data_IF_838811124457
#
_entry.id   IF_838811124457
#
_cell.length_a   1.000
_cell.length_b   1.000
_cell.length_c   1.000
_cell.angle_alpha   90.00
_cell.angle_beta   90.00
_cell.angle_gamma   90.00
#
_symmetry.space_group_name_H-M   'P 1'
#
loop_
_entity.id
_entity.type
_entity.pdbx_description
1 polymer ?
#
# COMPACT_ATOMS: atom_id res chain seq x y z
N UNK A 1 29.11 -35.33 -29.48
CA UNK A 1 30.04 -34.35 -30.24
C UNK A 1 29.70 -33.24 -29.72
N UNK A 2 30.29 -32.18 -28.97
CA UNK A 2 29.71 -31.41 -28.41
C UNK A 2 30.41 -30.30 -28.57
N UNK A 3 30.24 -28.47 -28.64
CA UNK A 3 31.26 -27.38 -29.01
C UNK A 3 30.24 -26.74 -29.64
N UNK A 4 31.12 -25.07 -29.95
CA UNK A 4 30.34 -24.09 -30.72
C UNK A 4 29.39 -24.29 -31.83
N UNK A 5 28.40 -23.47 -32.52
CA UNK A 5 28.38 -23.65 -33.74
C UNK A 5 29.16 -23.08 -35.38
N UNK A 6 29.13 -24.37 -35.90
CA UNK A 6 30.06 -24.15 -37.71
C UNK A 6 31.45 -24.74 -36.78
N UNK A 7 32.12 -25.08 -35.86
CA UNK A 7 33.13 -25.79 -35.23
C UNK A 7 33.32 -27.26 -36.34
N UNK A 8 32.55 -27.72 -36.99
CA UNK A 8 32.48 -28.81 -37.25
C UNK A 8 32.36 -30.36 -36.84
N UNK A 9 31.64 -29.85 -35.78
CA UNK A 9 30.48 -31.30 -35.35
C UNK A 9 30.73 -32.22 -36.13
N UNK A 10 29.87 -32.04 -37.11
CA UNK A 10 28.72 -32.94 -38.01
C UNK A 10 30.00 -33.70 -38.52
N UNK A 11 30.87 -32.44 -39.55
CA UNK A 11 31.95 -33.18 -40.45
C UNK A 11 32.82 -34.00 -40.06
N UNK A 12 33.06 -34.23 -38.81
CA UNK A 12 34.19 -34.55 -37.70
C UNK A 12 33.30 -36.23 -37.57
N UNK A 13 31.92 -35.99 -37.20
CA UNK A 13 31.24 -37.01 -36.82
C UNK A 13 30.95 -37.70 -38.56
N UNK A 14 30.84 -37.54 -39.68
CA UNK A 14 30.96 -37.91 -40.82
C UNK A 14 32.38 -38.58 -41.25
N UNK A 15 32.99 -37.97 -40.86
CA UNK A 15 34.45 -38.48 -41.20
C UNK A 15 34.77 -39.98 -40.17
N UNK A 16 34.55 -39.48 -38.94
CA UNK A 16 34.69 -40.76 -37.63
C UNK A 16 34.02 -41.94 -38.64
N UNK A 17 32.74 -41.53 -38.97
CA UNK A 17 31.72 -42.72 -39.57
C UNK A 17 32.35 -43.12 -41.10
N UNK A 18 32.93 -42.72 -41.80
CA UNK A 18 33.74 -42.86 -42.88
C UNK A 18 32.57 -42.58 -44.14
N UNK A 19 31.20 -41.34 -43.72
CA UNK A 19 30.03 -41.78 -44.24
C UNK A 19 29.46 -40.69 -44.05
N UNK A 20 28.53 -39.92 -45.42
CA UNK A 20 27.68 -39.08 -44.44
C UNK A 20 26.41 -39.41 -43.77
N UNK A 21 26.76 -39.28 -43.04
CA UNK A 21 25.12 -39.86 -41.52
C UNK A 21 24.47 -38.63 -40.77
N UNK A 22 25.50 -37.66 -41.10
CA UNK A 22 25.11 -36.23 -40.70
C UNK A 22 24.87 -35.26 -41.33
N UNK A 23 24.36 -34.24 -41.59
CA UNK A 23 23.55 -33.17 -42.27
C UNK A 23 24.76 -31.94 -41.90
N UNK A 24 25.87 -31.82 -42.50
CA UNK A 24 26.69 -30.61 -42.52
C UNK A 24 26.15 -29.58 -43.49
N UNK A 25 26.59 -28.59 -43.55
CA UNK A 25 25.64 -27.01 -44.49
C UNK A 25 26.59 -26.16 -43.46
N UNK A 26 27.24 -25.91 -44.72
CA UNK A 26 27.33 -24.32 -44.10
C UNK A 26 26.35 -23.34 -44.01
N UNK A 27 25.59 -23.27 -43.35
CA UNK A 27 24.34 -22.15 -43.09
C UNK A 27 24.66 -21.07 -42.09
N UNK A 28 24.43 -19.62 -42.34
CA UNK A 28 24.54 -18.63 -41.38
C UNK A 28 22.85 -19.32 -40.51
N UNK A 29 22.66 -19.79 -40.65
CA UNK A 29 21.41 -20.55 -39.35
C UNK A 29 21.47 -22.01 -39.44
N UNK A 30 21.49 -22.26 -37.95
CA UNK A 30 22.09 -23.42 -37.16
C UNK A 30 20.97 -24.36 -37.03
N UNK A 31 21.26 -25.78 -37.98
CA UNK A 31 20.59 -26.42 -38.28
C UNK A 31 19.72 -27.61 -37.83
N UNK A 32 21.14 -27.91 -36.83
CA UNK A 32 20.97 -28.84 -35.62
C UNK A 32 20.55 -28.58 -34.32
N UNK A 33 18.99 -28.35 -34.59
CA UNK A 33 18.23 -28.58 -33.34
C UNK A 33 18.02 -29.92 -32.22
N UNK A 34 18.52 -30.43 -33.06
CA UNK A 34 18.07 -31.86 -32.20
C UNK A 34 19.31 -33.35 -32.65
N UNK A 35 19.56 -33.91 -31.47
CA UNK A 35 20.73 -35.36 -31.44
C UNK A 35 20.22 -36.18 -32.48
N UNK A 36 21.48 -36.25 -32.97
CA UNK A 36 21.00 -37.29 -34.51
C UNK A 36 22.80 -38.50 -33.50
N UNK A 37 22.38 -39.65 -34.30
CA UNK A 37 23.63 -40.85 -33.65
C UNK A 37 23.54 -41.66 -35.15
N UNK A 38 24.80 -42.35 -34.89
CA UNK A 38 24.61 -43.35 -36.41
C UNK A 38 26.17 -44.35 -35.56
N UNK A 39 26.15 -45.00 -36.53
CA UNK A 39 27.12 -46.69 -36.15
C UNK A 39 28.30 -46.77 -36.82
N UNK A 40 29.42 -46.80 -37.04
CA UNK A 40 30.35 -47.55 -37.49
C UNK A 40 31.12 -48.66 -37.31
N UNK A 41 31.73 -49.33 -38.06
CA UNK A 41 32.62 -50.80 -37.91
C UNK A 41 34.25 -50.19 -38.21
N UNK A 42 35.20 -50.00 -36.94
CA UNK A 42 36.62 -49.70 -37.34
C UNK A 42 37.37 -50.69 -36.23
N UNK A 43 38.25 -51.63 -37.42
CA UNK A 43 39.12 -52.55 -37.11
C UNK A 43 38.32 -53.68 -36.32
N UNK A 44 36.96 -53.77 -36.80
CA UNK A 44 36.30 -55.15 -35.77
C UNK A 44 35.37 -54.06 -34.29
N UNK A 45 35.38 -52.97 -34.25
CA UNK A 45 35.03 -52.34 -32.96
C UNK A 45 34.11 -52.06 -33.84
N UNK A 46 32.53 -51.43 -32.71
CA UNK A 46 31.77 -50.90 -33.34
C UNK A 46 31.90 -49.66 -32.36
N UNK A 47 31.88 -48.30 -33.64
CA UNK A 47 32.07 -46.60 -32.88
C UNK A 47 30.25 -46.30 -33.10
N UNK A 48 29.79 -45.66 -31.97
CA UNK A 48 28.59 -44.73 -32.27
C UNK A 48 28.89 -43.50 -31.59
N UNK A 49 28.89 -42.79 -32.99
CA UNK A 49 28.97 -41.26 -32.87
C UNK A 49 27.48 -40.70 -32.85
N UNK A 50 27.41 -39.84 -32.19
CA UNK A 50 26.19 -38.64 -31.21
C UNK A 50 26.69 -37.49 -31.72
N UNK A 51 26.20 -36.52 -32.13
CA UNK A 51 26.17 -35.51 -32.96
C UNK A 51 25.49 -34.71 -32.50
N UNK A 52 25.81 -33.74 -31.43
CA UNK A 52 25.47 -32.77 -30.84
C UNK A 52 24.68 -31.71 -30.97
N UNK A 53 23.86 -31.13 -30.36
CA UNK A 53 23.36 -29.37 -30.99
C UNK A 53 24.65 -28.52 -30.45
N UNK A 54 24.55 -27.30 -31.65
CA UNK A 54 25.52 -26.36 -31.49
C UNK A 54 24.98 -25.43 -30.86
N UNK A 55 25.97 -25.30 -29.89
CA UNK A 55 25.84 -24.49 -28.25
C UNK A 55 26.45 -22.88 -29.47
N UNK A 56 25.81 -21.79 -29.05
CA UNK A 56 26.45 -20.47 -29.38
C UNK A 56 25.67 -19.03 -28.80
N UNK A 57 26.28 -17.96 -28.15
CA UNK A 57 26.27 -16.97 -27.66
C UNK A 57 24.92 -16.58 -27.76
N UNK A 58 24.09 -16.23 -29.08
CA UNK A 58 22.47 -15.69 -29.17
C UNK A 58 22.06 -16.57 -28.38
N UNK A 59 22.38 -17.70 -28.40
CA UNK A 59 21.21 -19.08 -27.93
C UNK A 59 21.52 -19.14 -26.06
N UNK A 60 22.69 -18.64 -25.77
CA UNK A 60 23.17 -18.79 -24.68
C UNK A 60 22.22 -17.69 -23.66
N UNK A 61 21.98 -16.53 -24.03
CA UNK A 61 21.25 -15.24 -23.77
C UNK A 61 19.71 -15.62 -23.91
N UNK A 62 19.04 -16.61 -24.65
CA UNK A 62 17.63 -16.76 -24.40
C UNK A 62 17.20 -18.22 -24.11
N UNK A 63 16.35 -17.68 -23.35
CA UNK A 63 15.78 -18.62 -22.02
C UNK A 63 15.32 -19.85 -22.90
N UNK A 64 14.56 -19.77 -23.67
CA UNK A 64 14.00 -20.95 -25.01
C UNK A 64 14.78 -21.89 -25.64
N UNK A 65 16.23 -20.51 -26.17
CA UNK A 65 16.94 -21.80 -26.43
C UNK A 65 18.34 -22.39 -25.69
N UNK A 66 18.10 -21.80 -24.89
CA UNK A 66 19.49 -22.22 -23.70
C UNK A 66 18.14 -23.45 -23.21
N UNK A 67 17.23 -23.15 -22.91
CA UNK A 67 16.23 -24.62 -22.39
C UNK A 67 16.54 -26.27 -23.59
N UNK A 68 16.37 -25.70 -25.02
CA UNK A 68 16.31 -26.85 -26.06
C UNK A 68 17.19 -27.69 -26.08
N UNK A 69 18.25 -26.50 -25.70
CA UNK A 69 19.86 -27.25 -25.72
C UNK A 69 20.14 -27.83 -24.66
N UNK A 70 19.21 -27.62 -23.47
CA UNK A 70 19.60 -28.46 -22.46
C UNK A 70 18.93 -30.07 -22.71
N UNK A 71 17.69 -30.08 -22.93
CA UNK A 71 16.57 -31.14 -23.34
C UNK A 71 17.24 -31.65 -24.10
N UNK A 72 17.74 -31.19 -25.28
CA UNK A 72 18.23 -31.98 -26.71
C UNK A 72 19.81 -33.37 -25.78
N UNK A 73 20.42 -32.33 -25.05
CA UNK A 73 21.37 -33.13 -24.31
C UNK A 73 21.36 -33.92 -23.31
N UNK A 74 20.52 -33.80 -22.46
CA UNK A 74 19.47 -34.46 -21.90
C UNK A 74 18.87 -35.68 -22.21
N UNK A 75 18.34 -35.74 -23.33
CA UNK A 75 17.80 -36.55 -24.57
C UNK A 75 19.20 -37.37 -25.00
N UNK A 76 20.13 -37.01 -25.64
CA UNK A 76 21.50 -37.57 -25.54
C UNK A 76 21.98 -38.43 -24.54
N UNK A 77 21.82 -37.91 -23.08
CA UNK A 77 22.59 -39.00 -22.09
C UNK A 77 21.36 -40.05 -21.77
N UNK A 78 20.18 -39.46 -22.10
CA UNK A 78 19.43 -40.92 -21.47
C UNK A 78 19.25 -42.19 -22.42
N UNK A 79 19.47 -41.42 -23.89
CA UNK A 79 19.48 -42.26 -25.11
C UNK A 79 20.66 -43.19 -24.91
N UNK A 80 21.78 -43.29 -24.19
CA UNK A 80 22.54 -43.60 -23.63
C UNK A 80 22.95 -44.44 -22.59
N UNK A 81 22.44 -45.38 -21.82
CA UNK A 81 22.32 -45.77 -20.75
C UNK A 81 23.52 -46.36 -20.48
N UNK A 82 24.43 -46.96 -20.71
CA UNK A 82 25.60 -47.02 -20.54
C UNK A 82 26.87 -46.06 -20.44
N UNK A 83 26.41 -44.85 -20.91
CA UNK A 83 27.31 -43.39 -20.56
C UNK A 83 28.01 -43.80 -21.91
N UNK A 84 29.09 -42.61 -21.81
CA UNK A 84 29.68 -42.17 -23.09
C UNK A 84 31.00 -42.08 -22.86
N UNK A 85 31.71 -43.05 -23.52
CA UNK A 85 33.46 -43.05 -23.32
C UNK A 85 34.35 -41.79 -23.36
N UNK A 86 33.41 -40.88 -24.37
CA UNK A 86 34.19 -39.32 -24.50
C UNK A 86 33.49 -38.37 -24.89
N UNK A 87 33.79 -36.83 -24.02
CA UNK A 87 33.18 -36.22 -24.93
C UNK A 87 34.57 -35.38 -26.17
N UNK A 88 33.72 -35.55 -27.17
CA UNK A 88 34.42 -34.62 -28.24
C UNK A 88 34.22 -33.21 -28.44
N UNK A 89 35.20 -32.64 -27.65
CA UNK A 89 34.59 -30.83 -27.51
C UNK A 89 35.53 -30.03 -29.15
N UNK A 90 34.68 -30.16 -29.70
CA UNK A 90 35.48 -29.69 -31.22
C UNK A 90 35.17 -27.94 -31.72
N UNK A 91 36.85 -27.46 -31.16
CA UNK A 91 37.29 -26.46 -31.83
C UNK A 91 38.08 -25.91 -33.09
N UNK A 92 37.80 -24.94 -33.66
CA UNK A 92 37.81 -24.84 -34.92
C UNK A 92 39.69 -23.84 -35.27
N UNK A 93 40.51 -24.54 -35.75
CA UNK A 93 41.84 -24.01 -36.27
C UNK A 93 41.56 -22.74 -37.09
N UNK A 94 42.53 -21.59 -37.09
CA UNK A 94 42.62 -20.97 -37.79
C UNK A 94 41.57 -19.92 -37.45
N UNK A 95 40.49 -19.67 -36.26
CA UNK A 95 39.92 -18.97 -35.68
C UNK A 95 40.51 -18.04 -34.62
N UNK A 96 40.36 -16.75 -33.95
CA UNK A 96 40.40 -16.41 -32.63
C UNK A 96 39.57 -17.07 -31.59
N UNK A 97 40.52 -18.04 -30.61
CA UNK A 97 39.60 -18.35 -29.13
C UNK A 97 38.98 -16.88 -28.48
N UNK A 98 38.54 -16.66 -28.70
CA UNK A 98 37.70 -15.63 -28.24
C UNK A 98 36.78 -16.18 -26.90
N UNK A 99 36.47 -14.93 -25.71
CA UNK A 99 35.74 -14.91 -24.81
C UNK A 99 34.15 -15.42 -24.88
N UNK A 100 33.61 -15.89 -25.59
CA UNK A 100 32.45 -16.15 -26.58
C UNK A 100 32.47 -18.23 -26.67
N UNK A 101 34.00 -18.20 -27.00
CA UNK A 101 34.69 -20.21 -27.12
C UNK A 101 34.29 -19.97 -25.20
N UNK A 102 35.00 -19.32 -24.22
CA UNK A 102 35.22 -19.11 -23.29
C UNK A 102 33.82 -19.46 -22.13
N UNK A 103 32.38 -18.69 -22.69
CA UNK A 103 31.31 -18.86 -22.43
C UNK A 103 30.61 -19.70 -22.84
N UNK A 104 31.33 -20.93 -23.69
CA UNK A 104 30.26 -21.90 -24.11
C UNK A 104 31.14 -22.58 -23.53
N UNK A 105 32.04 -23.23 -22.88
CA UNK A 105 32.99 -23.94 -21.95
C UNK A 105 32.15 -23.78 -21.16
N UNK A 106 32.26 -22.37 -20.33
CA UNK A 106 31.44 -22.62 -19.04
C UNK A 106 29.96 -23.05 -18.80
N UNK A 107 29.42 -22.78 -20.31
CA UNK A 107 27.76 -23.38 -20.47
C UNK A 107 27.94 -24.79 -20.55
N UNK A 108 28.38 -25.47 -20.85
CA UNK A 108 28.98 -27.24 -20.76
C UNK A 108 28.98 -27.22 -19.42
N UNK A 109 30.35 -26.64 -18.83
CA UNK A 109 30.61 -27.04 -17.66
C UNK A 109 29.40 -26.75 -16.70
N UNK A 110 28.28 -26.00 -16.71
CA UNK A 110 27.03 -26.18 -15.57
C UNK A 110 26.11 -26.66 -16.85
N UNK A 111 26.44 -27.57 -17.43
CA UNK A 111 25.25 -28.55 -18.25
C UNK A 111 25.90 -29.74 -17.98
N UNK A 112 27.21 -30.13 -18.01
CA UNK A 112 27.42 -31.64 -17.86
C UNK A 112 28.05 -31.85 -16.75
N UNK A 113 28.48 -30.73 -15.76
CA UNK A 113 29.10 -30.48 -14.23
C UNK A 113 30.50 -30.18 -14.59
N UNK A 114 30.90 -29.78 -13.20
CA UNK A 114 32.35 -29.12 -13.53
C UNK A 114 33.58 -29.53 -13.89
N UNK A 115 33.69 -30.98 -13.51
CA UNK A 115 34.54 -31.78 -13.69
C UNK A 115 34.12 -32.88 -14.77
N UNK A 116 33.28 -32.20 -15.99
CA UNK A 116 33.32 -33.09 -16.93
C UNK A 116 34.43 -33.23 -17.93
N UNK A 117 35.05 -31.75 -18.10
CA UNK A 117 36.32 -31.72 -19.04
C UNK A 117 37.36 -32.31 -19.12
N UNK A 118 37.34 -32.13 -17.51
CA UNK A 118 38.66 -32.81 -16.71
C UNK A 118 39.23 -34.63 -16.78
N UNK A 119 37.47 -34.77 -17.15
CA UNK A 119 37.52 -36.58 -16.29
C UNK A 119 36.82 -37.25 -17.81
N UNK A 120 36.46 -36.41 -19.00
CA UNK A 120 35.74 -37.01 -20.00
C UNK A 120 35.83 -36.37 -21.48
N UNK A 121 36.49 -35.53 -21.45
CA UNK A 121 36.54 -34.69 -22.79
C UNK A 121 38.39 -35.07 -23.35
N UNK A 122 38.05 -35.11 -24.97
CA UNK A 122 39.28 -34.76 -25.75
C UNK A 122 38.85 -33.26 -26.41
N UNK A 123 39.88 -32.99 -26.53
CA UNK A 123 39.72 -31.15 -27.74
C UNK A 123 40.27 -32.08 -28.99
N UNK A 124 39.14 -31.60 -29.90
CA UNK A 124 39.61 -31.81 -31.29
C UNK A 124 39.22 -30.80 -32.08
N UNK A 125 40.84 -30.37 -32.23
CA UNK A 125 41.41 -29.40 -33.53
C UNK A 125 40.58 -29.72 -34.43
N UNK A 126 39.74 -29.11 -35.58
CA UNK A 126 39.01 -29.53 -36.49
C UNK A 126 39.66 -28.65 -37.19
N UNK A 127 39.63 -28.72 -39.20
CA UNK A 127 40.06 -27.86 -39.96
C UNK A 127 41.72 -27.76 -40.29
N UNK A 128 42.00 -29.32 -39.77
CA UNK A 128 43.20 -29.73 -39.96
C UNK A 128 44.00 -29.54 -41.25
N UNK A 129 43.70 -29.10 -42.27
CA UNK A 129 43.45 -28.87 -43.47
C UNK A 129 44.10 -27.55 -43.66
N UNK A 130 43.97 -26.67 -42.99
CA UNK A 130 44.47 -25.39 -42.66
C UNK A 130 45.47 -25.23 -41.90
N UNK A 131 45.81 -26.20 -40.87
CA UNK A 131 46.82 -26.01 -39.94
C UNK A 131 47.97 -26.83 -41.01
N UNK A 132 47.64 -27.96 -41.72
CA UNK A 132 49.13 -28.12 -42.54
C UNK A 132 49.42 -27.22 -43.88
N UNK A 133 48.87 -26.48 -44.48
CA UNK A 133 48.74 -25.37 -45.00
C UNK A 133 49.80 -24.56 -44.16
N UNK A 134 49.95 -24.03 -43.35
CA UNK A 134 50.32 -23.37 -42.25
C UNK A 134 51.74 -24.00 -41.86
N UNK A 135 51.43 -25.33 -41.22
CA UNK A 135 53.05 -25.69 -40.81
C UNK A 135 53.80 -25.86 -41.86
N UNK A 136 53.57 -26.16 -43.00
CA UNK A 136 54.30 -26.32 -44.73
C UNK A 136 55.15 -24.57 -44.83
N UNK A 137 54.12 -23.79 -44.24
CA UNK A 137 54.96 -22.08 -44.77
C UNK A 137 55.76 -21.95 -43.25
N UNK A 138 55.47 -22.31 -42.03
CA UNK A 138 55.91 -22.17 -41.09
C UNK A 138 56.94 -23.24 -40.41
N UNK A 139 57.23 -24.60 -40.97
CA UNK A 139 58.40 -25.68 -40.55
C UNK A 139 57.28 -26.16 -38.75
N UNK A 140 56.73 -25.43 -38.29
CA UNK A 140 55.77 -25.69 -36.95
C UNK A 140 54.96 -26.77 -36.88
N UNK A 141 55.04 -27.49 -35.87
CA UNK A 141 54.54 -28.80 -35.55
C UNK A 141 53.14 -28.63 -35.04
N UNK A 142 52.25 -29.42 -34.78
CA UNK A 142 50.57 -28.87 -33.74
C UNK A 142 51.04 -28.69 -32.47
N UNK A 143 51.85 -29.67 -32.22
CA UNK A 143 52.30 -29.54 -30.33
C UNK A 143 52.65 -27.84 -30.16
N UNK A 144 53.91 -27.51 -30.57
CA UNK A 144 54.45 -26.27 -30.87
C UNK A 144 53.20 -25.34 -30.82
N UNK A 145 52.81 -25.32 -31.73
CA UNK A 145 51.28 -24.50 -32.07
C UNK A 145 50.38 -24.78 -30.23
N UNK A 146 50.49 -25.78 -30.21
CA UNK A 146 49.40 -25.54 -28.96
C UNK A 146 50.32 -25.03 -27.65
N UNK A 147 51.79 -25.25 -27.56
CA UNK A 147 52.64 -24.88 -26.55
C UNK A 147 52.82 -23.44 -26.59
N UNK A 148 52.34 -23.03 -27.89
CA UNK A 148 52.38 -21.57 -27.61
C UNK A 148 51.47 -20.36 -27.26
N UNK A 149 49.89 -21.13 -27.35
CA UNK A 149 48.74 -20.62 -27.56
C UNK A 149 48.47 -20.18 -25.95
N UNK A 150 47.89 -19.30 -25.55
CA UNK A 150 47.87 -18.45 -24.16
C UNK A 150 46.12 -18.42 -23.91
N UNK A 151 45.79 -18.04 -22.69
CA UNK A 151 44.63 -17.49 -22.68
C UNK A 151 43.31 -18.83 -22.39
N UNK A 152 42.23 -18.33 -22.71
CA UNK A 152 41.27 -19.37 -22.14
C UNK A 152 41.81 -20.76 -22.93
N UNK A 153 41.86 -20.35 -24.20
CA UNK A 153 42.76 -22.02 -24.82
C UNK A 153 43.54 -22.81 -24.32
N UNK A 154 44.85 -21.90 -23.35
CA UNK A 154 45.53 -22.61 -22.86
C UNK A 154 45.08 -23.39 -21.29
N UNK A 155 44.34 -22.76 -20.84
CA UNK A 155 43.37 -22.95 -19.63
C UNK A 155 42.79 -24.34 -19.82
N UNK A 156 42.10 -24.07 -21.08
CA UNK A 156 40.96 -25.05 -21.25
C UNK A 156 42.17 -26.47 -21.84
N UNK A 157 42.75 -26.83 -22.66
CA UNK A 157 43.92 -27.23 -22.96
C UNK A 157 44.22 -28.17 -21.43
N UNK A 158 45.17 -27.12 -20.48
CA UNK A 158 45.73 -27.77 -19.01
C UNK A 158 44.60 -29.08 -18.42
N UNK A 159 43.26 -28.49 -18.37
CA UNK A 159 42.12 -28.57 -17.59
C UNK A 159 41.78 -30.18 -18.48
N UNK A 160 41.74 -29.98 -19.97
CA UNK A 160 41.37 -31.21 -20.58
C UNK A 160 42.90 -32.50 -20.62
N UNK A 161 43.91 -32.11 -19.57
CA UNK A 161 44.88 -32.85 -19.20
C UNK A 161 45.89 -32.58 -20.94
N UNK A 162 45.89 -31.60 -21.29
CA UNK A 162 46.66 -31.50 -22.78
C UNK A 162 46.29 -32.70 -23.85
N UNK A 163 44.82 -33.89 -23.72
CA UNK A 163 44.03 -34.46 -24.59
C UNK A 163 43.65 -33.36 -25.94
N UNK A 164 44.67 -33.43 -26.65
CA UNK A 164 44.22 -32.51 -27.78
C UNK A 164 44.37 -33.63 -28.99
N UNK A 165 43.80 -33.60 -30.48
CA UNK A 165 44.42 -34.02 -31.46
C UNK A 165 43.94 -33.15 -32.78
N UNK A 166 44.66 -33.26 -33.39
CA UNK A 166 44.09 -32.12 -34.88
C UNK A 166 43.41 -33.30 -35.86
N UNK A 167 42.19 -32.97 -36.84
CA UNK A 167 41.63 -33.52 -37.63
C UNK A 167 41.59 -32.77 -38.64
N UNK A 168 41.87 -33.67 -39.78
CA UNK A 168 41.62 -32.95 -41.05
C UNK A 168 40.60 -33.94 -41.64
N UNK A 169 39.32 -33.25 -41.55
CA UNK A 169 38.12 -34.10 -41.91
C UNK A 169 37.43 -33.72 -43.83
N UNK A 170 38.49 -33.29 -43.99
CA UNK A 170 38.69 -33.28 -46.17
C UNK A 170 39.91 -34.34 -46.65
N UNK A 171 40.83 -34.47 -46.26
CA UNK A 171 41.63 -35.46 -46.74
C UNK A 171 40.39 -36.87 -47.07
N UNK A 172 41.08 -37.12 -48.40
CA UNK A 172 40.58 -38.38 -49.05
C UNK A 172 41.96 -39.37 -49.37
N UNK A 173 43.06 -39.41 -48.36
CA UNK A 173 43.89 -40.35 -48.19
C UNK A 173 43.33 -41.54 -47.67
N UNK A 174 43.24 -42.49 -47.88
CA UNK A 174 42.83 -43.46 -47.14
C UNK A 174 43.97 -43.66 -45.72
N UNK A 175 44.97 -43.61 -46.10
CA UNK A 175 46.12 -44.28 -45.08
C UNK A 175 46.10 -43.21 -43.53
N UNK A 176 46.03 -41.67 -43.88
CA UNK A 176 45.38 -40.83 -43.28
C UNK A 176 44.51 -40.60 -42.38
N UNK A 177 43.07 -41.03 -43.28
CA UNK A 177 42.14 -41.59 -42.61
C UNK A 177 42.09 -42.24 -41.53
N UNK A 178 42.82 -43.31 -41.84
CA UNK A 178 43.03 -44.36 -41.15
C UNK A 178 43.65 -43.79 -39.97
N UNK A 179 44.89 -43.37 -39.95
CA UNK A 179 45.62 -43.10 -38.97
C UNK A 179 45.24 -42.40 -37.93
N UNK A 180 44.48 -41.46 -38.10
CA UNK A 180 43.26 -40.31 -37.14
C UNK A 180 42.58 -41.07 -37.11
N UNK A 181 41.68 -41.70 -37.54
CA UNK A 181 40.64 -42.36 -36.57
C UNK A 181 41.41 -43.15 -35.39
N UNK A 182 42.32 -44.16 -36.03
CA UNK A 182 43.00 -44.74 -35.11
C UNK A 182 43.74 -44.34 -33.67
N UNK A 183 44.41 -43.26 -33.87
CA UNK A 183 44.73 -42.07 -33.09
C UNK A 183 43.91 -41.40 -31.90
N UNK A 184 42.35 -41.16 -32.36
CA UNK A 184 41.50 -40.52 -31.59
C UNK A 184 41.29 -41.75 -30.90
N UNK A 185 40.56 -43.27 -31.39
CA UNK A 185 40.18 -44.25 -30.59
C UNK A 185 41.16 -44.31 -29.49
N UNK A 186 42.77 -44.80 -29.70
CA UNK A 186 43.57 -44.55 -29.07
C UNK A 186 43.30 -44.23 -27.53
N UNK A 187 43.26 -42.64 -27.73
CA UNK A 187 42.89 -41.28 -26.88
C UNK A 187 41.62 -41.60 -26.15
N UNK A 188 40.38 -41.98 -26.97
CA UNK A 188 39.71 -42.68 -26.14
C UNK A 188 39.85 -43.69 -25.27
N UNK A 189 40.94 -44.90 -25.48
CA UNK A 189 40.71 -45.53 -24.82
C UNK A 189 41.76 -45.90 -23.81
N UNK A 190 43.02 -44.54 -23.34
CA UNK A 190 43.32 -43.95 -22.54
C UNK A 190 42.77 -43.65 -21.57
N UNK A 191 41.33 -42.34 -21.85
CA UNK A 191 40.23 -41.90 -21.11
C UNK A 191 39.20 -43.06 -20.26
N UNK A 192 39.10 -44.09 -20.60
CA UNK A 192 38.77 -44.85 -20.19
C UNK A 192 39.09 -46.58 -20.13
N UNK A 193 40.56 -46.47 -19.47
CA UNK A 193 41.16 -47.21 -19.12
C UNK A 193 40.66 -47.62 -18.07
N UNK A 194 40.09 -47.17 -16.96
CA UNK A 194 40.37 -47.48 -15.68
C UNK A 194 38.36 -48.02 -15.53
N UNK A 195 37.71 -47.92 -16.84
CA UNK A 195 36.38 -48.51 -17.12
C UNK A 195 35.15 -47.66 -17.26
N UNK A 196 35.21 -45.89 -16.77
CA UNK A 196 34.95 -44.59 -16.62
C UNK A 196 33.98 -44.35 -17.66
N UNK A 197 33.03 -43.94 -17.76
CA UNK A 197 32.12 -43.40 -18.38
C UNK A 197 31.36 -42.25 -17.96
N UNK A 198 31.13 -41.31 -18.63
CA UNK A 198 30.05 -40.45 -18.37
C UNK A 198 28.32 -40.64 -18.71
N UNK A 199 28.02 -40.67 -17.59
CA UNK A 199 26.75 -41.74 -16.92
C UNK A 199 24.93 -40.92 -16.48
N UNK A 200 24.79 -41.03 -16.93
CA UNK A 200 23.00 -40.04 -16.61
C UNK A 200 23.16 -39.81 -14.76
N UNK A 201 23.83 -40.63 -14.24
CA UNK A 201 24.32 -39.58 -12.71
C UNK A 201 25.30 -38.63 -12.61
N UNK A 202 25.65 -38.52 -13.40
CA UNK A 202 26.76 -37.51 -13.68
C UNK A 202 26.19 -36.11 -14.37
N UNK A 203 25.02 -36.52 -15.26
CA UNK A 203 24.08 -35.80 -15.63
C UNK A 203 23.18 -35.28 -14.90
N UNK A 204 22.77 -35.88 -13.47
CA UNK A 204 21.82 -35.43 -12.84
C UNK A 204 22.32 -34.72 -11.21
N UNK A 205 23.77 -35.08 -11.19
CA UNK A 205 24.41 -34.25 -10.33
C UNK A 205 24.63 -33.07 -10.70
N UNK A 206 24.83 -32.20 -11.67
CA UNK A 206 24.42 -31.05 -12.13
C UNK A 206 23.60 -29.96 -12.54
N UNK A 207 22.10 -30.84 -12.20
CA UNK A 207 20.63 -30.03 -12.14
C UNK A 207 20.92 -29.12 -11.76
N UNK A 208 21.45 -28.87 -10.64
CA UNK A 208 21.36 -27.44 -9.62
C UNK A 208 21.76 -26.52 -10.42
N UNK A 209 23.11 -26.79 -10.85
CA UNK A 209 24.07 -25.72 -12.09
C UNK A 209 22.85 -25.68 -13.28
N UNK A 210 22.78 -26.46 -13.80
CA UNK A 210 21.45 -26.07 -14.68
C UNK A 210 20.46 -25.56 -14.70
N UNK A 211 19.86 -25.84 -13.59
CA UNK A 211 18.37 -24.69 -12.63
C UNK A 211 18.99 -23.43 -12.94
N UNK A 212 20.15 -23.34 -12.06
CA UNK A 212 20.92 -22.00 -11.87
C UNK A 212 21.06 -21.18 -13.54
N UNK A 213 21.42 -21.94 -14.22
CA UNK A 213 21.77 -21.33 -15.52
C UNK A 213 20.71 -20.86 -16.25
N UNK A 214 19.30 -21.58 -15.94
CA UNK A 214 18.14 -21.11 -16.35
C UNK A 214 17.78 -19.94 -16.00
N UNK A 215 17.75 -19.66 -14.88
CA UNK A 215 17.34 -18.53 -14.03
C UNK A 215 18.47 -17.41 -14.00
N UNK A 216 19.81 -17.77 -14.28
CA UNK A 216 20.40 -16.57 -14.47
C UNK A 216 19.94 -15.83 -16.03
N UNK A 217 19.75 -16.71 -16.92
CA UNK A 217 18.85 -16.21 -18.43
C UNK A 217 18.37 -15.38 -18.18
N UNK A 218 16.99 -15.94 -17.22
CA UNK A 218 15.67 -15.27 -16.96
C UNK A 218 15.82 -14.00 -15.95
N UNK A 219 16.80 -14.00 -15.05
CA UNK A 219 16.64 -13.13 -14.52
C UNK A 219 16.60 -11.57 -14.33
N UNK A 220 16.75 -10.80 -16.05
CA UNK A 220 17.10 -9.45 -16.53
C UNK A 220 15.62 -9.51 -16.54
N UNK A 221 14.37 -10.74 -17.30
CA UNK A 221 13.16 -10.26 -17.45
C UNK A 221 12.47 -10.00 -15.82
N UNK A 222 12.68 -10.89 -15.50
CA UNK A 222 12.14 -11.33 -13.37
C UNK A 222 12.58 -9.85 -12.91
N UNK A 223 13.59 -9.47 -13.63
CA UNK A 223 14.05 -8.04 -12.67
C UNK A 223 12.99 -6.71 -13.07
N UNK A 224 13.05 -7.14 -14.67
CA UNK A 224 12.03 -5.94 -14.97
C UNK A 224 10.70 -5.74 -14.77
N UNK A 225 10.11 -7.16 -14.92
CA UNK A 225 8.89 -7.40 -14.57
C UNK A 225 8.27 -6.90 -12.94
N UNK A 226 9.50 -7.13 -12.15
CA UNK A 226 9.47 -7.35 -10.52
C UNK A 226 9.80 -5.29 -10.39
N UNK A 227 10.42 -5.01 -11.09
CA UNK A 227 10.95 -3.27 -10.93
C UNK A 227 9.51 -2.78 -11.78
N UNK A 228 9.15 -2.93 -12.44
CA UNK A 228 8.05 -2.54 -13.05
C UNK A 228 6.50 -2.36 -12.07
N UNK A 229 6.36 -3.30 -11.69
CA UNK A 229 5.07 -3.56 -10.76
C UNK A 229 5.20 -2.90 -9.38
N UNK A 230 6.98 -3.08 -8.81
CA UNK A 230 6.88 -2.09 -7.60
C UNK A 230 6.80 -0.62 -8.32
N UNK A 231 7.38 0.11 -9.11
CA UNK A 231 6.89 1.47 -9.85
C UNK A 231 5.39 1.62 -9.71
N UNK A 232 4.71 0.73 -10.15
CA UNK A 232 3.50 0.78 -10.11
C UNK A 232 2.71 1.22 -8.68
N UNK A 233 3.38 0.23 -7.98
CA UNK A 233 2.59 -0.18 -6.78
C UNK A 233 3.11 1.46 -5.54
N UNK A 234 4.32 2.02 -5.88
CA UNK A 234 4.89 2.82 -5.36
C UNK A 234 4.37 4.40 -5.95
N UNK A 235 3.90 4.20 -7.48
CA UNK A 235 3.04 5.39 -7.32
C UNK A 235 2.25 5.53 -7.35
N UNK A 236 0.89 4.45 -6.98
CA UNK A 236 -0.39 4.35 -6.56
C UNK A 236 -0.33 4.46 -4.78
N UNK A 237 0.52 3.93 -4.09
CA UNK A 237 0.73 4.04 -3.06
C UNK A 237 0.90 6.10 -2.36
N UNK A 238 2.04 6.93 -3.35
CA UNK A 238 2.12 8.09 -3.45
C UNK A 238 0.93 8.71 -3.39
N UNK A 239 -0.16 8.35 -4.49
CA UNK A 239 -1.73 8.58 -5.05
C UNK A 239 -2.57 9.03 -3.47
N UNK A 240 -2.02 7.89 -2.92
CA UNK A 240 -3.41 7.43 -1.94
C UNK A 240 -2.92 8.44 -0.51
N UNK A 241 -1.44 8.59 -0.57
CA UNK A 241 -0.86 9.26 0.46
C UNK A 241 -1.30 10.99 0.43
N UNK A 242 -1.83 11.41 -1.10
CA UNK A 242 -2.41 12.54 -0.95
C UNK A 242 -3.65 13.04 -0.95
N UNK A 243 -4.17 11.30 -0.68
CA UNK A 243 -5.89 11.43 -0.50
C UNK A 243 -6.40 11.99 1.38
N UNK A 244 -7.48 13.01 1.12
CA UNK A 244 -7.84 13.32 2.81
C UNK A 244 -8.53 12.93 3.54
N UNK A 245 -9.33 11.87 2.44
CA UNK A 245 -10.26 10.95 3.29
C UNK A 245 -9.80 9.73 3.64
N UNK A 246 -9.45 9.37 4.57
CA UNK A 246 -8.97 8.10 5.11
C UNK A 246 -9.98 6.67 5.00
N UNK A 247 -11.13 6.83 5.12
CA UNK A 247 -12.17 5.89 4.31
C UNK A 247 -12.00 5.53 3.11
N UNK A 248 -11.59 6.57 2.02
CA UNK A 248 -11.55 5.99 0.84
C UNK A 248 -9.84 5.37 0.48
N UNK A 249 -8.47 5.42 1.32
CA UNK A 249 -7.53 5.09 1.75
C UNK A 249 -7.21 3.48 2.13
N UNK A 250 -7.85 3.01 2.80
CA UNK A 250 -8.07 1.59 3.16
C UNK A 250 -8.30 0.64 2.50
N UNK A 251 -9.34 0.30 1.41
CA UNK A 251 -9.26 -0.60 0.35
C UNK A 251 -8.51 -0.33 -1.05
N UNK A 252 -7.87 0.86 -0.83
CA UNK A 252 -6.86 0.66 -1.72
C UNK A 252 -5.53 0.22 -1.63
N UNK A 253 -5.46 0.60 -0.36
CA UNK A 253 -4.14 0.50 0.46
C UNK A 253 -3.70 -1.44 0.58
N UNK A 254 -5.41 -1.52 0.89
CA UNK A 254 -5.43 -3.40 0.93
C UNK A 254 -5.16 -3.94 -0.46
N UNK A 255 -5.59 -3.53 -1.87
CA UNK A 255 -5.38 -3.44 -2.72
C UNK A 255 -3.64 -3.55 -3.34
N UNK A 256 -3.07 -2.32 -2.84
CA UNK A 256 -1.43 -2.44 -2.89
C UNK A 256 -0.98 -3.57 -2.30
N UNK A 257 -1.50 -4.09 -1.25
CA UNK A 257 -0.28 -4.74 0.12
C UNK A 257 -1.11 -6.37 -0.58
N UNK A 258 -1.71 -6.73 -1.14
CA UNK A 258 -2.04 -7.49 -2.04
C UNK A 258 -1.39 -7.92 -3.52
N UNK A 259 -1.60 -6.83 -4.07
CA UNK A 259 -0.48 -6.91 -5.40
C UNK A 259 1.42 -7.09 -4.85
N UNK A 260 1.35 -6.66 -3.78
CA UNK A 260 2.62 -6.72 -3.08
C UNK A 260 3.41 -8.71 -2.73
N UNK A 261 2.17 -8.49 -2.26
CA UNK A 261 2.03 -9.59 -1.94
C UNK A 261 2.14 -10.99 -2.65
N UNK A 262 1.73 -10.89 -3.76
CA UNK A 262 1.62 -11.68 -5.40
C UNK A 262 3.00 -11.80 -6.09
N UNK A 263 3.14 -10.51 -5.96
CA UNK A 263 4.65 -10.17 -6.52
C UNK A 263 5.54 -10.76 -6.24
N UNK A 264 5.81 -10.94 -4.45
CA UNK A 264 6.11 -11.50 -3.27
C UNK A 264 6.59 -13.22 -4.08
N UNK A 265 5.26 -13.47 -3.86
CA UNK A 265 5.14 -15.06 -3.94
C UNK A 265 5.49 -15.42 -5.28
N UNK A 266 5.22 -14.42 -6.44
CA UNK A 266 5.93 -14.75 -8.15
C UNK A 266 7.07 -14.89 -8.19
N UNK A 267 8.19 -13.61 -7.15
CA UNK A 267 9.50 -13.54 -7.17
C UNK A 267 10.18 -14.89 -6.32
N UNK A 268 9.28 -15.44 -5.65
CA UNK A 268 9.71 -16.94 -4.20
C UNK A 268 9.76 -17.98 -5.51
N UNK A 269 8.77 -18.46 -6.33
CA UNK A 269 8.33 -19.11 -7.01
C UNK A 269 9.12 -19.72 -8.41
N UNK A 270 9.60 -18.06 -9.09
CA UNK A 270 10.82 -18.35 -9.93
C UNK A 270 12.12 -18.20 -8.81
N UNK A 271 12.90 -18.00 -7.72
CA UNK A 271 13.88 -18.54 -7.35
C UNK A 271 13.84 -19.71 -6.93
N UNK A 272 12.45 -20.22 -6.69
CA UNK A 272 12.77 -22.24 -6.58
C UNK A 272 13.70 -22.24 -5.38
N UNK A 273 14.08 -21.32 -4.31
CA UNK A 273 14.67 -21.59 -3.01
C UNK A 273 16.76 -21.67 -3.74
N UNK A 274 16.96 -21.16 -5.41
CA UNK A 274 17.98 -20.99 -5.25
C UNK A 274 19.14 -20.10 -4.64
N UNK A 275 18.23 -19.11 -4.29
CA UNK A 275 19.03 -17.51 -3.53
C UNK A 275 19.49 -17.30 -4.80
N UNK A 276 19.02 -16.65 -5.48
CA UNK A 276 19.49 -16.12 -6.61
C UNK A 276 19.31 -14.51 -6.83
N UNK A 277 17.89 -14.04 -6.27
CA UNK A 277 17.00 -13.14 -6.39
C UNK A 277 17.07 -12.60 -5.50
N UNK A 278 17.89 -12.47 -4.08
CA UNK A 278 17.73 -11.98 -2.84
C UNK A 278 17.54 -10.07 -2.90
N UNK A 279 18.01 -9.81 -4.04
CA UNK A 279 17.85 -7.95 -4.05
C UNK A 279 16.26 -7.68 -4.06
N UNK A 280 15.66 -8.83 -5.10
CA UNK A 280 14.33 -8.36 -5.84
C UNK A 280 13.65 -8.90 -4.38
N UNK A 281 13.53 -9.87 -3.68
CA UNK A 281 13.07 -10.13 -2.05
C UNK A 281 12.56 -9.10 -1.55
N UNK A 282 14.10 -8.44 -1.12
CA UNK A 282 13.99 -7.59 -0.02
C UNK A 282 13.60 -6.21 0.10
N UNK A 283 13.99 -5.98 -1.86
CA UNK A 283 13.22 -4.93 -2.41
C UNK A 283 12.09 -5.09 -2.32
N UNK A 284 10.97 -5.97 -2.51
CA UNK A 284 9.60 -6.16 -2.13
C UNK A 284 9.01 -6.52 -0.99
N UNK A 285 10.12 -6.92 -0.03
CA UNK A 285 9.44 -6.91 1.53
C UNK A 285 9.55 -5.63 2.35
N UNK A 286 10.76 -4.51 1.66
CA UNK A 286 10.28 -3.42 1.70
C UNK A 286 9.49 -2.76 1.66
N UNK A 287 8.84 -2.77 0.07
CA UNK A 287 7.53 -2.21 -0.47
C UNK A 287 6.51 -2.60 0.60
N UNK A 288 6.25 -3.81 1.14
CA UNK A 288 5.04 -4.74 1.85
C UNK A 288 5.23 -3.72 3.33
N UNK A 289 6.27 -3.59 4.01
CA UNK A 289 6.54 -2.64 5.28
C UNK A 289 5.66 -1.27 4.84
N UNK A 290 6.45 -0.33 4.18
CA UNK A 290 6.21 0.73 3.56
C UNK A 290 4.83 0.77 3.71
N UNK A 291 3.99 -0.62 2.40
CA UNK A 291 2.16 0.02 3.07
C UNK A 291 1.51 -0.42 4.10
N UNK A 292 2.12 -1.87 4.82
CA UNK A 292 1.40 -1.88 6.16
C UNK A 292 1.35 -0.64 7.25
N UNK A 293 2.85 0.18 6.98
CA UNK A 293 3.19 1.52 7.80
C UNK A 293 1.95 2.67 7.28
N UNK A 294 1.74 2.52 6.14
CA UNK A 294 0.51 3.19 5.94
C UNK A 294 -1.24 3.11 6.02
N UNK A 295 -1.29 1.89 6.11
CA UNK A 295 -2.64 0.92 6.53
C UNK A 295 -2.66 1.32 8.38
N UNK A 296 -1.36 1.45 9.06
CA UNK A 296 -2.20 1.47 10.39
C UNK A 296 -1.96 2.92 10.40
N UNK A 297 -1.27 3.93 9.97
CA UNK A 297 -1.18 5.43 10.00
C UNK A 297 -2.88 5.61 9.38
N UNK A 298 -2.94 5.43 8.25
CA UNK A 298 -4.60 5.40 7.97
C UNK A 298 -6.24 4.67 9.06
N UNK A 299 -5.19 3.52 9.40
CA UNK A 299 -6.42 3.25 10.52
C UNK A 299 -6.42 4.31 11.68
N UNK A 300 -5.10 4.96 12.34
CA UNK A 300 -5.05 5.53 13.47
C UNK A 300 -5.38 7.32 12.87
N UNK A 301 -5.42 7.69 11.98
CA UNK A 301 -6.03 8.78 11.46
C UNK A 301 -7.81 8.72 11.68
N UNK A 302 -8.47 7.29 10.98
CA UNK A 302 -10.16 7.34 11.42
C UNK A 302 -10.37 7.08 12.50
N UNK A 303 -9.74 6.63 13.78
CA UNK A 303 -9.90 6.41 15.09
C UNK A 303 -9.68 7.94 15.56
N UNK A 304 -9.05 8.91 15.39
CA UNK A 304 -8.99 10.21 16.08
C UNK A 304 -10.02 11.29 15.26
N UNK A 305 -10.24 11.05 14.01
CA UNK A 305 -11.72 11.58 13.42
C UNK A 305 -12.95 11.35 14.22
N UNK A 306 -13.18 9.84 14.21
CA UNK A 306 -14.38 9.49 15.24
C UNK A 306 -14.31 9.99 16.42
N UNK A 307 -13.18 10.44 17.24
CA UNK A 307 -12.69 10.49 18.96
C UNK A 307 -13.79 12.05 18.22
N UNK A 308 -12.64 13.11 17.39
CA UNK A 308 -13.18 14.57 17.44
C UNK A 308 -14.04 14.62 17.06
N UNK A 309 -14.78 13.73 16.02
CA UNK A 309 -16.49 14.17 16.00
C UNK A 309 -17.34 13.46 16.94
N UNK A 310 -17.17 13.02 17.45
CA UNK A 310 -18.08 12.20 19.08
C UNK A 310 -17.37 13.77 20.36
N UNK A 311 -16.29 14.18 19.91
CA UNK A 311 -16.08 14.93 21.09
C UNK A 311 -16.82 16.43 20.95
N UNK A 312 -16.93 17.04 19.31
CA UNK A 312 -17.76 17.81 18.63
C UNK A 312 -18.89 17.63 19.00
N UNK A 313 -19.68 16.79 18.83
CA UNK A 313 -21.24 16.24 18.92
C UNK A 313 -22.22 16.43 20.29
N UNK A 314 -20.51 15.79 21.13
CA UNK A 314 -20.90 16.13 22.98
C UNK A 314 -21.13 17.77 22.88
N UNK A 315 -20.53 18.40 22.41
CA UNK A 315 -20.22 19.69 23.14
C UNK A 315 -21.20 20.40 22.58
N UNK A 316 -21.56 20.45 21.27
CA UNK A 316 -23.07 20.72 20.68
C UNK A 316 -24.33 20.26 21.42
N UNK A 317 -24.02 19.22 21.81
CA UNK A 317 -25.45 18.95 23.07
C UNK A 317 -25.40 19.70 23.67
N UNK A 318 -24.17 19.64 24.75
CA UNK A 318 -24.23 20.21 26.13
C UNK A 318 -24.88 21.86 25.88
N UNK A 319 -23.63 22.49 25.06
CA UNK A 319 -23.96 24.18 24.37
C UNK A 319 -26.12 23.84 24.07
N UNK A 320 -26.59 22.93 23.40
CA UNK A 320 -28.03 23.24 23.28
C UNK A 320 -28.50 22.79 24.29
N UNK A 321 -28.72 21.98 25.36
CA UNK A 321 -29.00 21.70 26.55
C UNK A 321 -29.06 23.32 27.40
N UNK A 322 -28.07 23.76 27.59
CA UNK A 322 -27.82 24.91 28.37
C UNK A 322 -28.69 26.16 27.88
N UNK A 323 -28.76 26.34 26.43
CA UNK A 323 -29.69 27.32 26.09
C UNK A 323 -30.73 26.95 26.28
N UNK A 324 -31.20 25.73 26.00
CA UNK A 324 -32.71 25.57 26.05
C UNK A 324 -33.14 25.78 27.74
N UNK A 325 -31.97 26.04 28.28
CA UNK A 325 -32.51 25.71 30.16
C UNK A 325 -32.51 27.12 30.47
N UNK A 326 -31.56 27.97 29.33
CA UNK A 326 -31.01 29.98 29.44
C UNK A 326 -32.92 30.18 29.36
N UNK A 327 -33.46 29.13 28.28
CA UNK A 327 -34.43 29.79 27.32
C UNK A 327 -35.72 29.36 28.68
N UNK A 328 -36.12 28.79 28.71
CA UNK A 328 -37.03 27.82 30.04
C UNK A 328 -36.91 28.95 31.05
N UNK A 329 -35.69 29.55 31.70
CA UNK A 329 -35.47 29.73 33.08
C UNK A 329 -36.24 31.22 32.46
N UNK A 330 -35.97 32.08 31.13
CA UNK A 330 -36.30 33.34 30.85
C UNK A 330 -37.75 33.19 30.40
N UNK A 331 -38.22 32.59 30.02
CA UNK A 331 -39.97 32.21 29.60
C UNK A 331 -40.02 32.63 31.62
N UNK A 332 -39.98 31.23 32.43
CA UNK A 332 -40.00 31.30 33.61
C UNK A 332 -40.55 32.47 33.88
N UNK A 333 -39.09 33.78 33.70
CA UNK A 333 -38.74 34.74 34.30
C UNK A 333 -40.39 36.06 33.79
N UNK A 334 -40.00 35.70 32.35
CA UNK A 334 -41.27 36.47 32.00
C UNK A 334 -42.87 36.16 32.50
N UNK A 335 -42.90 35.30 32.96
CA UNK A 335 -44.30 34.91 33.58
C UNK A 335 -44.87 34.90 34.74
N UNK A 336 -43.94 34.73 35.54
CA UNK A 336 -43.65 35.61 36.95
C UNK A 336 -44.15 37.29 37.14
N UNK A 337 -43.41 38.30 36.61
CA UNK A 337 -43.59 39.09 35.89
C UNK A 337 -44.60 39.52 35.31
N UNK A 338 -45.65 38.90 34.83
CA UNK A 338 -46.95 38.70 34.14
C UNK A 338 -47.51 38.76 35.25
N UNK A 339 -47.57 37.46 36.18
CA UNK A 339 -48.89 37.43 37.17
C UNK A 339 -48.49 38.56 38.34
N UNK A 340 -46.71 39.07 38.57
CA UNK A 340 -47.04 39.99 39.38
C UNK A 340 -47.75 41.42 39.08
N UNK A 341 -47.44 41.79 37.89
CA UNK A 341 -48.40 43.11 37.36
C UNK A 341 -49.81 43.03 37.42
N UNK A 342 -50.79 41.72 36.85
CA UNK A 342 -51.57 40.94 37.56
C UNK A 342 -52.11 41.38 38.42
N UNK A 343 -51.72 40.83 39.42
CA UNK A 343 -52.04 40.75 41.01
C UNK A 343 -51.87 42.46 41.03
N UNK A 344 -50.97 43.25 40.97
CA UNK A 344 -50.53 44.89 41.04
C UNK A 344 -51.99 45.40 40.29
N UNK A 345 -52.20 45.20 39.38
CA UNK A 345 -54.00 45.50 38.95
C UNK A 345 -55.23 45.18 39.44
N UNK A 346 -55.24 44.11 39.99
CA UNK A 346 -55.96 43.63 41.48
C UNK A 346 -55.91 44.48 42.21
N UNK A 347 -55.10 44.49 43.03
CA UNK A 347 -54.80 45.26 43.54
C UNK A 347 -55.13 46.77 43.83
N UNK A 348 -54.85 48.00 42.67
CA UNK A 348 -55.19 48.73 42.07
C UNK A 348 -56.76 49.17 42.12
N UNK A 349 -57.57 47.84 41.66
CA UNK A 349 -58.85 47.76 41.78
C UNK A 349 -59.73 47.79 42.79
N UNK A 350 -58.85 47.12 43.79
CA UNK A 350 -59.83 46.81 45.14
C UNK A 350 -59.55 48.57 45.39
N UNK A 351 -58.65 48.99 46.03
CA UNK A 351 -57.99 50.45 46.45
C UNK A 351 -59.21 51.37 45.55
N UNK A 352 -58.94 51.29 44.41
CA UNK A 352 -60.02 52.67 43.81
C UNK A 352 -61.36 52.41 44.35
N UNK A 353 -61.97 51.31 44.39
CA UNK A 353 -63.30 50.52 45.30
C UNK A 353 -63.36 51.03 46.60
N UNK A 354 -62.28 50.96 47.34
CA UNK A 354 -62.38 51.08 48.48
C UNK A 354 -62.38 53.06 48.87
N UNK A 355 -61.74 53.59 47.91
CA UNK A 355 -61.42 55.22 48.10
C UNK A 355 -63.11 55.05 47.58
N UNK A 356 -63.63 55.00 46.26
CA UNK A 356 -65.05 55.24 46.01
C UNK A 356 -66.38 55.21 47.12
N UNK A 357 -65.79 54.55 48.05
CA UNK A 357 -66.97 53.87 48.93
C UNK A 357 -66.48 55.18 50.05
N UNK A 358 -65.13 54.78 50.48
CA UNK A 358 -65.17 56.35 51.34
C UNK A 358 -65.41 57.50 51.11
N UNK A 359 -65.16 58.39 49.42
CA UNK A 359 -65.86 59.43 49.16
C UNK A 359 -67.41 59.18 48.99
N UNK A 360 -68.24 58.14 49.03
CA UNK A 360 -69.48 58.06 49.10
C UNK A 360 -69.88 57.98 50.59
N UNK A 361 -69.26 57.78 51.52
CA UNK A 361 -69.64 57.69 53.26
C UNK A 361 -69.29 59.46 53.65
N UNK A 362 -68.10 59.55 52.88
CA UNK A 362 -67.84 61.18 53.15
C UNK A 362 -69.07 62.15 52.68
N UNK A 363 -69.62 62.15 51.29
CA UNK A 363 -71.08 62.89 50.58
C UNK A 363 -71.59 62.74 51.57
N UNK A 364 -72.22 61.21 51.87
CA UNK A 364 -73.77 61.11 53.38
C UNK A 364 -73.21 61.87 54.76
N UNK A 365 -72.20 61.56 55.35
CA UNK A 365 -71.99 62.38 56.76
C UNK A 365 -71.95 63.77 56.16
N UNK A 366 -71.50 64.59 55.20
CA UNK A 366 -71.11 66.02 54.94
C UNK A 366 -72.95 66.20 55.08
N UNK A 367 -73.66 65.64 54.48
CA UNK A 367 -74.98 65.83 54.22
C UNK A 367 -75.89 65.47 55.24
N UNK A 368 -75.02 64.71 56.30
CA UNK A 368 -75.66 64.67 57.56
C UNK A 368 -75.42 65.79 58.69
N UNK A 369 -74.32 66.13 58.25
CA UNK A 369 -74.02 67.54 59.35
C UNK A 369 -74.75 68.84 58.71
N UNK A 370 -74.59 68.79 56.96
CA UNK A 370 -75.92 70.05 56.98
C UNK A 370 -77.10 70.18 57.49
N UNK A 371 -77.91 69.34 57.40
CA UNK A 371 -78.98 68.42 57.82
C UNK A 371 -78.72 69.54 59.42
N UNK A 372 -78.11 68.80 60.04
CA UNK A 372 -77.93 69.20 61.93
C UNK A 372 -78.05 70.89 61.94
N UNK A 373 -76.95 71.17 60.97
CA UNK A 373 -76.98 72.57 61.24
C UNK A 373 -77.87 72.99 60.75
N UNK A 374 -78.73 73.30 59.81
CA UNK A 374 -80.10 73.29 59.37
C UNK A 374 -81.21 73.49 60.33
N UNK A 375 -81.09 72.15 61.15
CA UNK A 375 -82.26 72.07 62.11
C UNK A 375 -81.98 73.28 63.48
N UNK A 376 -80.32 73.12 63.75
CA UNK A 376 -79.98 73.98 64.97
C UNK A 376 -80.26 75.28 64.62
N UNK A 377 -79.92 75.97 63.44
CA UNK A 377 -80.06 76.93 62.45
C UNK A 377 -81.59 77.55 62.92
N UNK A 378 -82.77 77.27 62.56
CA UNK A 378 -83.79 77.33 62.91
C UNK A 378 -84.48 77.39 64.40
N UNK A 379 -83.66 76.68 65.22
CA UNK A 379 -83.86 76.92 66.42
C UNK A 379 -83.61 77.95 67.40
N UNK A 380 -82.18 78.35 66.50
CA UNK A 380 -81.99 79.51 67.33
C UNK A 380 -82.48 80.91 66.82
N UNK A 381 -83.04 80.64 65.21
CA UNK A 381 -83.82 82.02 65.02
C UNK A 381 -85.28 81.86 65.69
N UNK A 382 -86.00 80.64 65.96
CA UNK A 382 -86.96 80.91 67.27
C UNK A 382 -87.18 81.24 68.01
N UNK A 383 -85.88 81.12 69.04
CA UNK A 383 -85.52 81.61 70.35
C UNK A 383 -84.97 83.13 70.48
N UNK A 384 -84.43 83.35 69.39
CA UNK A 384 -83.79 85.38 69.08
C UNK A 384 -85.02 85.86 69.40
N UNK A 385 -86.04 85.51 68.20
CA UNK A 385 -87.66 86.36 68.27
C UNK A 385 -88.07 85.99 69.57
N UNK A 386 -88.38 85.21 70.28
CA UNK A 386 -88.78 85.04 71.51
C UNK A 386 -88.16 86.02 72.55
N UNK A 387 -86.76 86.24 72.57
CA UNK A 387 -85.67 87.23 73.24
C UNK A 387 -86.68 88.54 72.62
N UNK A 388 -86.20 89.09 71.69
CA UNK A 388 -86.86 90.32 71.45
C UNK A 388 -88.11 90.75 72.10
N UNK A 389 -89.16 89.75 72.00
CA UNK A 389 -90.95 89.67 72.52
C UNK A 389 -90.47 90.43 74.09
N UNK A 390 -89.63 89.47 74.74
CA UNK A 390 -89.65 89.60 76.26
C UNK A 390 -89.11 91.10 76.14
N UNK A 391 -87.87 91.86 75.54
CA UNK A 391 -87.11 92.98 75.65
C UNK A 391 -87.89 94.09 75.30
N UNK A 392 -88.99 93.56 74.40
CA UNK A 392 -90.18 95.08 74.15
C UNK A 392 -90.84 94.88 75.13
N UNK A 393 -91.26 93.56 75.69
CA UNK A 393 -92.35 93.97 77.44
C UNK A 393 -91.58 94.93 77.98
N UNK A 394 -90.09 94.18 78.29
CA UNK A 394 -89.16 95.09 79.26
C UNK A 394 -89.02 96.43 78.67
N UNK A 395 -89.16 97.09 78.12
CA UNK A 395 -89.26 98.26 77.20
C UNK A 395 -90.79 99.40 77.93
N UNK A 396 -91.79 98.11 77.78
CA UNK A 396 -93.04 98.90 78.13
C UNK A 396 -93.39 98.62 79.44
N UNK A 397 -92.89 97.83 80.39
CA UNK A 397 -92.61 97.83 81.55
C UNK A 397 -92.26 99.21 82.16
N UNK A 398 -91.02 99.43 81.90
CA UNK A 398 -89.83 100.54 82.43
C UNK A 398 -90.73 102.00 81.98
N UNK A 399 -91.81 102.13 80.82
CA UNK A 399 -92.71 103.83 80.31
C UNK A 399 -93.97 103.71 81.24
N UNK A 400 -94.02 102.98 82.59
CA UNK A 400 -95.37 102.55 83.60
C UNK A 400 -95.29 102.98 84.80
N UNK A 401 -93.62 103.43 85.37
CA UNK A 401 -93.30 103.50 86.47
C UNK A 401 -94.09 102.14 87.30
N UNK A 402 -94.13 101.13 87.13
CA UNK A 402 -94.64 99.55 87.92
C UNK A 402 -93.07 99.16 88.68
N UNK A 403 -92.39 99.44 89.69
CA UNK A 403 -91.34 99.00 89.76
C UNK A 403 -91.35 96.98 90.34
N UNK A 404 -92.73 96.95 90.83
CA UNK A 404 -93.26 95.55 91.02
C UNK A 404 -93.04 94.70 90.18
N UNK A 405 -93.48 95.24 88.24
CA UNK A 405 -93.07 94.05 87.47
C UNK A 405 -91.42 93.66 86.89
N UNK A 406 -90.98 94.67 86.73
CA UNK A 406 -89.78 94.81 86.27
C UNK A 406 -88.50 93.47 86.91
N UNK A 407 -89.19 92.74 88.33
CA UNK A 407 -88.44 91.73 88.81
C UNK A 407 -89.25 90.71 88.05
N UNK A 408 -90.00 90.10 87.77
CA UNK A 408 -90.10 89.13 87.05
C UNK A 408 -89.80 88.87 85.61
N UNK A 409 -89.75 90.02 84.59
CA UNK A 409 -89.13 90.58 83.64
C UNK A 409 -87.43 89.93 83.20
N UNK A 410 -86.98 90.41 84.59
CA UNK A 410 -85.39 90.50 84.26
C UNK A 410 -85.33 88.78 84.40
N UNK A 411 -85.92 88.19 85.34
CA UNK A 411 -86.12 86.58 86.26
C UNK A 411 -86.26 86.31 84.63
N UNK A 412 -87.08 85.89 84.00
CA UNK A 412 -87.50 85.68 82.85
C UNK A 412 -86.63 85.59 81.69
N UNK A 413 -85.87 86.77 81.56
CA UNK A 413 -84.75 86.75 80.58
C UNK A 413 -83.50 86.34 81.14
N UNK A 414 -83.19 86.27 82.46
CA UNK A 414 -82.11 85.33 82.83
C UNK A 414 -82.25 83.57 82.86
N UNK A 415 -83.45 83.56 82.80
CA UNK A 415 -83.92 82.41 82.51
C UNK A 415 -83.42 82.13 80.76
N UNK A 416 -83.96 82.13 80.21
CA UNK A 416 -83.47 82.37 78.76
C UNK A 416 -82.03 82.66 78.35
N UNK A 417 -81.10 83.26 78.92
CA UNK A 417 -80.09 83.13 78.54
C UNK A 417 -79.23 82.34 79.46
N UNK A 418 -79.47 81.83 80.32
CA UNK A 418 -78.53 80.70 81.24
C UNK A 418 -79.04 79.18 79.91
N UNK A 419 -80.37 79.38 79.75
CA UNK A 419 -80.52 78.16 78.88
C UNK A 419 -80.23 78.06 76.89
N UNK A 420 -79.86 79.06 76.81
CA UNK A 420 -79.20 79.94 75.25
C UNK A 420 -77.52 79.35 75.30
N UNK A 421 -77.20 79.81 76.69
CA UNK A 421 -75.90 79.45 76.73
C UNK A 421 -75.62 78.06 77.07
N UNK A 422 -75.90 76.95 77.49
CA UNK A 422 -76.15 75.91 78.02
C UNK A 422 -75.60 75.80 79.83
N UNK A 423 -75.69 77.10 80.28
CA UNK A 423 -75.39 77.02 81.92
C UNK A 423 -76.45 76.14 82.42
N UNK A 424 -75.93 74.89 82.88
CA UNK A 424 -76.75 74.75 83.79
C UNK A 424 -76.59 75.40 85.48
#
# INVERSE_FOLDING_TARGET
MIGKTGNGKSSLGNFILRRNAFESRSSATSVTTGVSYDFSEFYGRTIKVVDGPGVGDTRLKNEHAATRVIEAMQYAISANPRGYHAFLLVVKFGGRFTSEDGDTIEFLKKVFGKGFVKRYCILVMAYGDNFEKESRETGQTFQQWCDEQGGVFRELLAECGERIILMDNKTKDGVKINQQISDLVDKVDRLTSNGHRYTDEHFKNAKAARDALILDVRRPMIQEEAMRETSLILFKLKNIQLTVEPEDMKPQLDELFNRAELLHESICAQDKGSGALPDLMETVSTLRRQIVSEIDFSRTITVEKDRMKNEQEKRERMFNEEMARQKEDYERSIMALKLEDEHRGRMRREEEKLLNDIEKRRKVAKDVERRFFEELMKEWERRDKELEELEKKCREAKAKNQEGILSEIISGITWALKTLLGFK
#
